data_IF_698831180706
#
_entry.id   IF_698831180706
#
_cell.length_a   1.000
_cell.length_b   1.000
_cell.length_c   1.000
_cell.angle_alpha   90.00
_cell.angle_beta   90.00
_cell.angle_gamma   90.00
#
_symmetry.space_group_name_H-M   'P 1'
#
loop_
_entity.id
_entity.type
_entity.pdbx_description
1 polymer ?
#
# COMPACT_ATOMS: atom_id res chain seq x y z
N UNK A 1 -19.09 -36.45 -36.33
CA UNK A 1 -19.92 -35.71 -35.38
C UNK A 1 -19.25 -35.29 -34.25
N UNK A 2 -18.89 -33.99 -33.68
CA UNK A 2 -17.65 -33.57 -33.49
C UNK A 2 -18.21 -33.29 -31.30
N UNK A 3 -17.01 -34.06 -30.89
CA UNK A 3 -16.80 -33.41 -29.44
C UNK A 3 -18.47 -32.76 -28.42
N UNK A 4 -18.16 -33.61 -27.33
CA UNK A 4 -18.83 -33.35 -25.66
C UNK A 4 -17.73 -33.00 -25.13
N UNK A 5 -16.64 -32.32 -25.13
CA UNK A 5 -15.87 -31.99 -23.58
C UNK A 5 -16.05 -31.10 -22.99
N UNK A 6 -17.00 -31.77 -22.23
CA UNK A 6 -17.46 -31.02 -20.76
C UNK A 6 -16.53 -30.62 -20.07
N UNK A 7 -15.78 -29.70 -20.22
CA UNK A 7 -14.81 -28.78 -19.53
C UNK A 7 -15.16 -27.67 -18.43
N UNK A 8 -15.09 -28.32 -17.26
CA UNK A 8 -15.69 -27.87 -15.87
C UNK A 8 -14.91 -27.06 -15.41
N UNK A 9 -14.77 -25.88 -15.84
CA UNK A 9 -13.90 -24.78 -15.76
C UNK A 9 -14.17 -24.64 -14.12
N UNK A 10 -12.93 -24.67 -13.46
CA UNK A 10 -12.81 -24.77 -11.93
C UNK A 10 -13.56 -23.57 -11.70
N UNK A 11 -14.39 -23.63 -10.22
CA UNK A 11 -14.80 -22.29 -9.97
C UNK A 11 -13.62 -21.10 -9.25
N UNK A 12 -13.43 -20.47 -9.64
CA UNK A 12 -12.56 -19.68 -9.77
C UNK A 12 -12.62 -19.10 -7.22
N UNK A 13 -12.12 -20.02 -6.86
CA UNK A 13 -11.63 -18.94 -5.83
C UNK A 13 -11.22 -17.62 -5.51
N UNK A 14 -12.48 -17.12 -4.79
CA UNK A 14 -12.05 -15.89 -4.74
C UNK A 14 -11.28 -15.39 -3.63
N UNK A 15 -10.04 -14.82 -4.67
CA UNK A 15 -9.09 -14.32 -4.09
C UNK A 15 -9.08 -13.19 -3.06
N UNK A 16 -9.25 -13.53 -1.92
CA UNK A 16 -9.71 -12.03 -0.79
C UNK A 16 -8.40 -11.20 -0.81
N UNK A 17 -8.93 -10.29 -1.71
CA UNK A 17 -8.31 -8.81 -1.81
C UNK A 17 -8.50 -8.17 -0.73
N UNK A 18 -7.36 -7.60 0.13
CA UNK A 18 -5.95 -7.53 -0.12
C UNK A 18 -5.47 -9.10 0.48
N UNK A 19 -4.50 -9.84 0.08
CA UNK A 19 -3.73 -10.85 0.71
C UNK A 19 -3.00 -10.19 1.83
N UNK A 20 -2.48 -10.98 2.60
CA UNK A 20 -1.58 -10.99 3.63
C UNK A 20 -0.17 -10.68 2.26
N UNK A 21 -0.23 -11.12 1.76
CA UNK A 21 1.26 -10.35 1.14
C UNK A 21 1.33 -9.20 0.29
N UNK A 22 0.04 -8.43 -0.11
CA UNK A 22 -0.18 -7.33 0.06
C UNK A 22 -0.04 -6.47 0.59
N UNK A 23 -0.79 -6.86 2.23
CA UNK A 23 -0.72 -6.03 3.45
C UNK A 23 1.14 -5.72 3.74
N UNK A 24 1.48 -7.21 3.60
CA UNK A 24 2.93 -6.67 4.03
C UNK A 24 3.75 -5.83 3.10
N UNK A 25 3.44 -6.04 1.77
CA UNK A 25 4.33 -4.86 1.05
C UNK A 25 3.86 -3.41 1.18
N UNK A 26 2.75 -3.52 1.73
CA UNK A 26 1.94 -1.92 2.21
C UNK A 26 2.83 -1.73 3.70
N UNK A 27 2.81 -2.32 4.20
CA UNK A 27 3.80 -2.21 5.52
C UNK A 27 5.08 -2.00 5.24
N UNK A 28 5.86 -2.45 4.47
CA UNK A 28 7.07 -2.27 3.76
C UNK A 28 7.27 -1.03 3.31
N UNK A 29 6.44 -0.71 2.27
CA UNK A 29 6.53 0.59 1.66
C UNK A 29 6.42 2.21 2.81
N UNK A 30 5.72 1.27 4.03
CA UNK A 30 5.55 2.62 4.90
C UNK A 30 6.41 3.58 5.87
N UNK A 31 6.93 4.69 5.84
CA UNK A 31 8.02 5.21 6.09
C UNK A 31 8.61 4.96 5.36
N UNK A 32 9.06 4.89 4.18
CA UNK A 32 9.99 4.75 3.01
C UNK A 32 9.86 6.35 1.72
N UNK A 33 8.48 6.49 1.53
CA UNK A 33 8.20 7.33 0.64
C UNK A 33 6.42 7.54 0.26
N UNK A 34 5.94 8.31 0.38
CA UNK A 34 5.02 8.62 1.02
C UNK A 34 3.64 8.47 -0.72
N UNK A 35 4.32 9.18 -1.66
CA UNK A 35 3.70 8.90 -2.47
C UNK A 35 3.75 7.26 -2.99
N UNK A 36 4.48 6.64 -3.38
CA UNK A 36 4.74 5.26 -3.84
C UNK A 36 3.84 4.29 -2.97
N UNK A 37 3.78 5.20 -1.19
CA UNK A 37 2.88 4.58 -0.54
C UNK A 37 1.21 4.65 -0.88
N UNK A 38 1.11 5.59 -1.11
CA UNK A 38 -0.35 6.26 -1.36
C UNK A 38 -0.73 5.58 -3.31
N UNK A 39 -0.14 5.46 -4.07
CA UNK A 39 0.03 5.01 -5.02
C UNK A 39 -0.57 3.02 -4.72
N UNK A 40 0.12 2.43 -3.94
CA UNK A 40 0.49 0.91 -4.00
C UNK A 40 -1.13 0.55 -2.88
N UNK A 41 -1.91 1.80 -1.91
CA UNK A 41 -2.95 1.65 -1.33
C UNK A 41 -4.01 2.08 -2.79
N UNK A 42 -4.02 2.92 -3.39
CA UNK A 42 -4.46 2.76 -4.44
C UNK A 42 -4.73 1.82 -5.41
N UNK A 43 -3.78 1.51 -5.89
CA UNK A 43 -3.50 -0.15 -6.50
C UNK A 43 -4.41 -1.28 -5.74
N UNK A 44 -4.42 -1.41 -5.05
CA UNK A 44 -4.95 -2.32 -3.80
C UNK A 44 -6.67 -2.27 -4.25
N UNK A 45 -6.98 -0.99 -3.82
CA UNK A 45 -8.75 -0.49 -3.77
C UNK A 45 -9.41 -0.70 -5.60
N UNK A 46 -8.09 -0.90 -6.22
CA UNK A 46 -8.33 -0.75 -7.94
C UNK A 46 -8.24 -2.62 -8.03
N UNK A 47 -7.44 -3.29 -7.48
CA UNK A 47 -7.81 -4.57 -7.81
C UNK A 47 -8.80 -5.00 -6.92
N UNK A 48 -9.52 -4.58 -6.02
CA UNK A 48 -10.43 -5.26 -5.29
C UNK A 48 -11.67 -4.80 -5.89
N UNK A 49 -11.84 -3.96 -6.73
CA UNK A 49 -13.42 -3.12 -7.58
C UNK A 49 -13.04 -4.34 -8.58
N UNK A 50 -11.69 -4.00 -9.59
CA UNK A 50 -11.69 -5.40 -10.80
C UNK A 50 -11.76 -6.48 -10.20
N UNK A 51 -11.73 -7.59 -9.60
CA UNK A 51 -12.06 -8.26 -8.74
C UNK A 51 -13.96 -8.80 -8.76
N UNK A 52 -14.06 -7.88 -8.06
CA UNK A 52 -15.63 -7.59 -7.70
C UNK A 52 -16.75 -7.55 -8.72
N UNK A 53 -16.06 -6.34 -9.61
CA UNK A 53 -16.70 -6.20 -11.10
C UNK A 53 -16.58 -7.56 -12.17
N UNK A 54 -15.85 -8.11 -11.74
CA UNK A 54 -15.44 -9.06 -12.76
C UNK A 54 -15.32 -8.45 -14.33
N UNK A 55 -15.83 -9.56 -15.25
CA UNK A 55 -16.45 -9.08 -16.59
C UNK A 55 -16.56 -7.91 -17.04
N UNK A 56 -17.32 -7.03 -15.92
CA UNK A 56 -18.03 -6.00 -16.47
C UNK A 56 -17.09 -5.03 -16.72
N UNK A 57 -15.67 -5.03 -16.40
CA UNK A 57 -14.29 -3.92 -16.39
C UNK A 57 -13.82 -4.75 -17.10
N UNK A 58 -12.62 -3.77 -17.59
CA UNK A 58 -11.10 -4.60 -18.74
C UNK A 58 -9.82 -3.75 -18.15
N UNK A 59 -8.76 -4.08 -18.52
CA UNK A 59 -7.47 -3.40 -18.30
C UNK A 59 -7.40 -1.99 -18.84
N UNK A 60 -8.82 -1.70 -19.28
CA UNK A 60 -8.50 0.05 -19.92
C UNK A 60 -9.71 0.87 -19.62
N UNK A 61 -10.57 0.15 -18.39
CA UNK A 61 -11.56 0.49 -17.54
C UNK A 61 -10.99 1.60 -16.65
N UNK A 62 -11.18 2.91 -16.83
CA UNK A 62 -10.35 4.02 -15.30
C UNK A 62 -10.88 3.67 -14.37
N UNK A 63 -10.23 4.52 -13.18
CA UNK A 63 -10.34 4.03 -11.55
C UNK A 63 -11.86 4.62 -11.19
N UNK A 64 -12.20 5.83 -12.26
CA UNK A 64 -13.41 6.50 -11.95
C UNK A 64 -14.27 5.68 -11.93
N UNK A 65 -14.17 5.38 -13.56
CA UNK A 65 -15.26 4.42 -14.03
C UNK A 65 -15.31 2.43 -13.19
N UNK A 66 -14.54 2.53 -12.41
CA UNK A 66 -14.73 1.35 -11.91
C UNK A 66 -15.59 1.72 -10.31
N UNK A 67 -15.09 2.79 -10.22
CA UNK A 67 -15.80 3.60 -8.79
C UNK A 67 -17.66 3.84 -8.89
N UNK A 68 -17.30 4.16 -10.04
CA UNK A 68 -19.09 4.52 -10.20
C UNK A 68 -20.20 3.48 -10.76
N UNK A 69 -19.06 2.18 -11.43
CA UNK A 69 -19.99 0.65 -11.70
C UNK A 69 -19.85 0.26 -10.16
N UNK A 70 -19.02 0.22 -9.95
CA UNK A 70 -19.45 -0.19 -8.41
C UNK A 70 -20.08 -0.11 -7.19
N UNK A 71 -20.46 1.38 -7.37
CA UNK A 71 -21.52 2.49 -6.40
C UNK A 71 -22.61 1.99 -7.60
N UNK A 72 -22.96 2.09 -8.24
CA UNK A 72 -24.23 1.75 -9.04
C UNK A 72 -25.05 0.44 -8.71
N UNK A 73 -23.62 -0.78 -8.47
CA UNK A 73 -24.58 -2.24 -8.44
C UNK A 73 -24.75 -2.29 -6.98
N UNK A 74 -23.61 -2.15 -5.92
CA UNK A 74 -23.60 -2.30 -4.49
C UNK A 74 -23.81 -2.10 -4.09
N UNK A 75 -24.09 -0.18 -3.99
CA UNK A 75 -23.84 0.87 -2.79
C UNK A 75 -24.88 1.95 -2.76
N UNK A 76 -26.34 1.53 -3.51
CA UNK A 76 -27.24 2.19 -3.60
C UNK A 76 -27.65 2.37 -2.41
N UNK A 77 -27.67 3.72 -1.82
CA UNK A 77 -28.09 4.26 -0.89
C UNK A 77 -27.91 3.89 0.91
N UNK A 78 -26.24 3.71 0.69
CA UNK A 78 -25.87 3.55 2.05
C UNK A 78 -24.68 5.16 2.60
N UNK A 79 -25.03 5.99 3.51
CA UNK A 79 -24.12 7.01 3.51
C UNK A 79 -23.02 6.81 3.75
N UNK A 80 -22.24 5.96 4.70
CA UNK A 80 -21.29 5.77 4.68
C UNK A 80 -20.02 5.19 3.83
N UNK A 81 -20.64 4.46 2.74
CA UNK A 81 -20.59 4.13 1.49
C UNK A 81 -20.09 5.54 0.77
N UNK A 82 -20.94 5.84 0.33
CA UNK A 82 -21.39 7.07 -0.19
C UNK A 82 -19.97 8.50 0.03
N UNK A 83 -19.50 8.75 1.53
CA UNK A 83 -18.82 9.59 1.86
C UNK A 83 -17.60 8.81 1.72
N UNK A 84 -17.34 7.70 1.83
CA UNK A 84 -16.11 7.00 1.43
C UNK A 84 -15.89 6.69 0.14
N UNK A 85 -16.13 6.59 -1.02
CA UNK A 85 -16.38 6.88 -2.18
C UNK A 85 -15.88 8.77 -2.15
N UNK A 86 -16.74 9.46 -2.10
CA UNK A 86 -16.43 11.00 -2.37
C UNK A 86 -15.06 11.14 -1.78
N UNK A 87 -14.53 10.52 -0.34
CA UNK A 87 -13.00 10.73 -0.16
C UNK A 87 -11.76 10.11 -0.97
N UNK A 88 -12.20 8.86 -1.75
CA UNK A 88 -11.32 8.32 -2.60
C UNK A 88 -10.88 8.83 -3.87
N UNK A 89 -12.61 9.38 -4.70
CA UNK A 89 -12.50 10.32 -5.29
C UNK A 89 -11.46 11.61 -5.49
N UNK A 90 -11.34 12.14 -4.18
CA UNK A 90 -10.68 13.59 -3.82
C UNK A 90 -9.58 13.01 -3.38
N UNK A 91 -8.86 12.49 -2.54
CA UNK A 91 -7.70 11.81 -3.11
C UNK A 91 -6.55 10.98 -4.33
N UNK A 92 -8.18 10.98 -5.00
CA UNK A 92 -7.50 10.47 -6.71
C UNK A 92 -6.48 11.18 -6.93
N UNK A 93 -6.60 12.52 -7.07
CA UNK A 93 -5.97 13.63 -7.61
C UNK A 93 -4.28 13.19 -7.44
N UNK A 94 -3.95 13.32 -5.86
CA UNK A 94 -2.70 12.71 -5.25
C UNK A 94 -2.38 11.59 -5.95
N UNK A 95 -2.96 10.46 -5.89
CA UNK A 95 -2.45 9.37 -6.95
C UNK A 95 -2.11 9.71 -8.09
N UNK A 96 -3.12 10.18 -9.01
CA UNK A 96 -2.78 10.95 -10.10
C UNK A 96 -1.43 11.80 -10.04
N UNK A 97 -1.11 12.44 -9.46
CA UNK A 97 -0.32 13.28 -9.22
C UNK A 97 1.28 12.35 -9.29
N UNK A 98 0.96 11.16 -8.65
CA UNK A 98 2.33 10.23 -8.02
C UNK A 98 2.45 9.70 -9.30
N UNK A 99 1.05 9.26 -10.24
CA UNK A 99 1.25 7.97 -11.54
C UNK A 99 2.05 8.80 -12.47
N UNK A 100 1.57 9.85 -12.92
CA UNK A 100 1.71 10.70 -14.30
C UNK A 100 2.82 12.05 -13.96
N UNK A 101 3.22 12.31 -12.53
CA UNK A 101 4.20 12.97 -12.52
C UNK A 101 5.43 12.92 -11.37
N UNK A 102 5.06 11.45 -11.01
CA UNK A 102 6.15 11.09 -9.77
C UNK A 102 6.26 12.13 -8.93
N UNK A 103 5.32 12.83 -8.70
CA UNK A 103 5.07 13.78 -7.32
C UNK A 103 5.31 13.44 -6.24
N UNK A 104 6.53 13.73 -5.36
CA UNK A 104 6.25 13.45 -3.78
C UNK A 104 5.48 13.92 -3.08
N UNK A 105 4.77 12.66 -2.08
CA UNK A 105 3.32 13.85 -1.27
C UNK A 105 3.71 13.87 -0.09
N UNK A 106 2.87 14.30 0.65
CA UNK A 106 3.67 14.90 2.16
C UNK A 106 3.11 13.49 3.26
N UNK A 107 3.56 13.43 3.92
CA UNK A 107 3.19 12.28 5.50
C UNK A 107 1.76 12.48 5.63
N UNK A 108 0.94 13.77 5.83
CA UNK A 108 -0.40 13.60 5.85
C UNK A 108 -1.35 12.98 4.45
N UNK A 109 -0.75 13.39 3.26
CA UNK A 109 -1.62 12.64 2.21
C UNK A 109 -0.92 11.02 2.37
N UNK A 110 -0.50 10.86 2.17
CA UNK A 110 0.03 8.99 2.73
C UNK A 110 -0.37 8.32 3.77
N UNK A 111 -1.14 9.02 4.96
CA UNK A 111 -1.79 9.03 6.02
C UNK A 111 -3.39 9.21 5.95
N UNK A 112 -3.62 9.99 4.96
CA UNK A 112 -4.87 9.77 4.70
C UNK A 112 -5.44 8.91 4.10
N UNK A 113 -4.29 8.38 3.14
CA UNK A 113 -4.66 7.06 1.84
C UNK A 113 -4.56 5.78 3.42
N UNK A 114 -4.03 5.73 3.97
CA UNK A 114 -3.86 4.42 4.69
C UNK A 114 -5.19 4.62 5.54
N UNK A 115 -5.75 5.85 6.11
CA UNK A 115 -6.99 6.40 7.11
C UNK A 115 -8.61 5.29 6.01
N UNK A 116 -8.40 5.79 4.95
CA UNK A 116 -8.96 5.46 3.91
C UNK A 116 -8.93 3.99 3.40
N UNK A 117 -7.64 3.16 3.38
CA UNK A 117 -7.77 2.04 3.29
C UNK A 117 -8.31 0.93 4.54
N UNK A 118 -8.44 1.61 5.67
CA UNK A 118 -8.85 1.23 6.81
C UNK A 118 -10.40 0.85 7.44
N UNK A 119 -10.73 2.13 6.90
CA UNK A 119 -12.42 3.00 6.66
C UNK A 119 -13.10 1.64 5.19
N UNK A 120 -12.45 1.79 4.21
CA UNK A 120 -12.85 0.62 3.23
C UNK A 120 -12.84 -0.83 3.43
N UNK A 121 -11.97 -1.22 4.51
CA UNK A 121 -11.64 -2.87 4.75
C UNK A 121 -12.70 -3.01 5.25
N UNK A 122 -13.24 -2.21 6.71
CA UNK A 122 -14.53 -1.90 7.94
C UNK A 122 -15.88 -1.99 7.25
N UNK A 123 -15.77 -1.16 6.12
CA UNK A 123 -17.10 -0.93 5.74
C UNK A 123 -17.56 -2.39 4.63
N UNK A 124 -16.41 -2.58 3.90
CA UNK A 124 -16.83 -3.59 2.87
C UNK A 124 -16.67 -5.19 3.59
N UNK A 125 -16.31 -5.53 5.15
CA UNK A 125 -15.71 -6.29 6.03
C UNK A 125 -14.79 -7.10 5.51
N UNK A 126 -13.80 -6.60 4.63
CA UNK A 126 -12.57 -7.16 3.89
C UNK A 126 -11.70 -7.83 5.08
N UNK A 127 -10.85 -9.77 4.36
CA UNK A 127 -10.03 -9.97 5.51
C UNK A 127 -9.05 -9.31 6.10
N UNK A 128 -8.14 -9.82 7.02
CA UNK A 128 -7.43 -9.24 7.72
C UNK A 128 -7.07 -8.27 8.11
N UNK A 129 -8.51 -7.51 8.17
CA UNK A 129 -8.76 -6.38 8.85
C UNK A 129 -8.10 -5.83 10.16
N UNK A 130 -7.31 -6.46 11.12
CA UNK A 130 -6.54 -6.42 12.08
C UNK A 130 -5.49 -5.57 11.33
N UNK A 131 -4.59 -5.85 10.35
CA UNK A 131 -3.22 -6.21 9.87
C UNK A 131 -3.38 -4.73 8.97
N UNK A 132 -4.32 -4.36 8.34
CA UNK A 132 -4.86 -2.86 7.73
C UNK A 132 -5.25 -1.87 8.87
N UNK A 133 -5.53 -2.35 9.54
CA UNK A 133 -5.89 -0.79 10.99
C UNK A 133 -4.56 -0.77 11.04
N UNK A 134 -3.69 -1.31 11.73
CA UNK A 134 -2.25 -1.45 11.81
C UNK A 134 -1.75 -0.15 10.90
N UNK A 135 -1.64 -0.73 9.35
CA UNK A 135 -1.15 0.52 8.78
C UNK A 135 -1.77 1.97 8.68
N UNK A 136 -3.35 2.18 9.32
CA UNK A 136 -3.76 3.56 9.57
C UNK A 136 -3.16 4.17 11.17
N UNK A 137 -3.02 3.06 11.91
CA UNK A 137 -2.53 3.47 13.64
C UNK A 137 -1.34 3.91 13.32
N UNK A 138 -0.39 3.80 12.46
CA UNK A 138 1.27 3.72 12.56
C UNK A 138 1.76 5.10 12.01
N UNK A 139 1.22 6.35 12.44
CA UNK A 139 1.48 7.74 12.35
C UNK A 139 3.10 8.14 12.46
N UNK A 140 3.27 7.42 13.68
CA UNK A 140 4.64 7.48 14.43
C UNK A 140 5.90 6.90 13.35
N UNK A 141 5.89 6.06 12.06
CA UNK A 141 6.42 5.24 11.74
C UNK A 141 7.07 5.87 10.34
N UNK A 142 6.56 7.69 10.06
CA UNK A 142 7.19 8.38 8.94
C UNK A 142 7.92 9.31 9.76
N UNK A 143 7.87 9.34 10.92
CA UNK A 143 9.09 9.91 11.48
C UNK A 143 10.40 9.54 11.94
N UNK A 144 10.20 7.89 12.39
CA UNK A 144 11.19 7.21 12.77
C UNK A 144 12.57 6.45 11.65
N UNK A 145 11.74 6.48 10.46
CA UNK A 145 12.36 5.18 9.47
C UNK A 145 13.50 6.45 9.19
N UNK A 146 14.49 6.20 9.40
CA UNK A 146 16.11 6.75 8.54
C UNK A 146 15.94 5.76 6.97
N UNK A 147 16.37 6.39 6.07
CA UNK A 147 16.34 6.44 4.42
C UNK A 147 17.73 5.01 4.77
N UNK A 148 17.70 3.96 4.12
CA UNK A 148 18.43 3.09 3.97
C UNK A 148 20.06 3.74 3.62
N UNK A 149 19.88 4.88 2.86
CA UNK A 149 21.37 5.72 2.55
C UNK A 149 22.16 6.12 3.70
N UNK A 150 20.84 6.60 4.70
CA UNK A 150 21.43 7.26 5.57
C UNK A 150 21.77 6.24 7.33
N UNK A 151 21.12 5.07 7.03
CA UNK A 151 21.31 4.12 7.62
C UNK A 151 23.14 3.40 7.48
N UNK A 152 23.34 3.66 5.71
CA UNK A 152 24.43 2.93 5.64
C UNK A 152 25.99 3.67 5.95
N UNK A 153 25.19 5.22 6.08
CA UNK A 153 26.40 6.56 6.21
C UNK A 153 26.58 6.18 7.76
N UNK A 154 25.29 5.65 8.68
CA UNK A 154 25.77 6.02 9.96
C UNK A 154 26.52 4.57 10.17
N UNK A 155 26.25 3.43 9.62
CA UNK A 155 27.27 2.31 9.78
C UNK A 155 28.47 2.30 8.91
N UNK A 156 28.61 3.07 8.04
CA UNK A 156 30.27 3.24 7.63
C UNK A 156 30.89 3.85 8.63
N UNK A 157 30.20 4.93 9.44
CA UNK A 157 30.67 5.78 10.52
C UNK A 157 30.96 5.41 11.82
N UNK A 158 30.15 4.06 11.90
CA UNK A 158 30.63 3.49 13.05
C UNK A 158 31.58 2.73 12.43
N UNK A 159 32.08 1.56 11.79
CA UNK A 159 32.62 1.22 11.50
C UNK A 159 34.42 1.62 11.50
N UNK A 160 34.25 2.82 10.82
CA UNK A 160 35.34 3.94 10.55
C UNK A 160 35.84 4.53 12.14
N UNK A 161 34.72 4.02 13.28
CA UNK A 161 35.47 4.65 15.04
C UNK A 161 35.98 3.59 15.06
N UNK A 162 35.24 2.40 14.97
CA UNK A 162 35.77 0.94 15.87
C UNK A 162 37.10 0.67 14.96
N UNK A 163 37.15 0.90 13.90
CA UNK A 163 38.66 0.38 13.20
C UNK A 163 39.74 1.34 14.26
N UNK A 164 39.42 2.87 14.11
CA UNK A 164 40.60 3.88 14.83
C UNK A 164 40.46 3.44 16.28
N UNK A 165 39.67 3.28 17.30
CA UNK A 165 39.58 2.86 18.54
C UNK A 165 40.52 1.36 18.23
N UNK A 166 40.19 0.08 17.24
CA UNK A 166 40.95 -0.70 17.04
C UNK A 166 42.52 -0.55 16.97
N UNK A 167 42.88 0.35 16.39
CA UNK A 167 44.30 0.68 16.47
C UNK A 167 44.68 1.49 17.23
N UNK A 168 44.08 2.33 17.98
CA UNK A 168 44.79 3.41 18.94
C UNK A 168 44.88 1.91 20.31
N UNK A 169 44.10 1.33 20.30
CA UNK A 169 44.39 0.78 22.05
C UNK A 169 45.45 -0.72 21.41
N UNK A 170 45.62 -0.54 19.99
CA UNK A 170 47.04 -1.72 19.94
C UNK A 170 48.25 -1.22 19.89
N UNK A 171 47.68 0.25 19.54
CA UNK A 171 49.04 1.34 19.50
C UNK A 171 49.75 1.29 21.32
N UNK A 172 48.75 1.07 22.05
CA UNK A 172 48.72 1.30 23.58
C UNK A 172 49.48 0.53 24.15
N UNK A 173 48.80 -0.68 23.40
CA UNK A 173 49.63 -2.00 24.00
C UNK A 173 50.97 -2.73 24.00
N UNK A 174 51.16 -1.78 22.64
CA UNK A 174 52.55 -2.27 22.14
C UNK A 174 53.79 -1.40 22.89
N UNK A 175 53.04 -0.15 23.16
CA UNK A 175 54.14 0.47 23.68
C UNK A 175 53.52 0.96 25.88
N UNK A 176 53.03 -0.89 26.14
CA UNK A 176 53.29 -0.74 27.97
C UNK A 176 54.45 -1.97 27.49
#
# INVERSE_FOLDING_TARGET
MANSDSKTQPQSTASLIPTLDQIKRLKSLQGIDSGIFTLAVFSTLEAFFREKLGNSVDNTTKFYELLDEYRERYSVHNPKEYQLFRDIQNNQKNTNQVRHHFKNLSVEEANSAAFLLSQFATIFNLPNLTQINQLAANLKIWDSRKSPSETAKELEKANQELKRLSSSNADMAQKS
#
